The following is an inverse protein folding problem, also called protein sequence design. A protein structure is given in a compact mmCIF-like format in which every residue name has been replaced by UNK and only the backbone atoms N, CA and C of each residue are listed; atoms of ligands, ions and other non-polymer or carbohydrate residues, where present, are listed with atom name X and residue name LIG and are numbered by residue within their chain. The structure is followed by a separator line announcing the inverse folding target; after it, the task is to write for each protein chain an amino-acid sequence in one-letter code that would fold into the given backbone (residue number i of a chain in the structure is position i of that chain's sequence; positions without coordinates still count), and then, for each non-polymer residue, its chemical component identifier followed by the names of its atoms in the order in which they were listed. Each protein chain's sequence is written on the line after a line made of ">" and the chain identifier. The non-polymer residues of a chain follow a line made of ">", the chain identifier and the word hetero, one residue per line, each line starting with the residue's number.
data_IF_189492733349
#
_entry.id   IF_189492733349
#
_cell.length_a   1.000
_cell.length_b   1.000
_cell.length_c   1.000
_cell.angle_alpha   90.00
_cell.angle_beta   90.00
_cell.angle_gamma   90.00
#
_symmetry.space_group_name_H-M   'P 1'
#
loop_
_entity.id
_entity.type
_entity.pdbx_description
1 polymer ?
#
# COMPACT_ATOMS: atom_id res chain seq x y z
N UNK A 1 4.18 -8.50 12.69
CA UNK A 1 3.77 -7.54 12.34
C UNK A 1 2.40 -7.17 12.09
N UNK A 2 1.77 -8.31 11.25
CA UNK A 2 -0.13 -8.85 11.04
C UNK A 2 -0.37 -9.65 11.92
N UNK A 3 0.33 -10.20 13.45
CA UNK A 3 -0.87 -11.05 13.96
C UNK A 3 -2.49 -10.64 14.34
N UNK A 4 -2.36 -9.62 14.28
CA UNK A 4 -3.86 -9.02 14.53
C UNK A 4 -5.00 -8.29 13.65
N UNK A 5 -3.76 -8.81 12.18
CA UNK A 5 -4.64 -8.32 11.07
C UNK A 5 -6.03 -9.53 10.54
N UNK A 6 -7.14 -9.25 10.24
CA UNK A 6 -7.75 -9.72 10.01
C UNK A 6 -7.21 -10.31 8.59
N UNK A 7 -7.20 -9.68 7.74
CA UNK A 7 -6.24 -9.72 6.27
C UNK A 7 -5.28 -8.98 5.94
N UNK A 8 -4.68 -9.26 4.98
CA UNK A 8 -2.49 -8.78 5.11
C UNK A 8 -3.29 -8.65 3.49
N UNK A 9 -3.01 -6.99 2.77
CA UNK A 9 -3.11 -6.92 1.81
C UNK A 9 -1.01 -6.70 1.43
N UNK A 10 -0.39 -7.12 0.32
CA UNK A 10 0.82 -6.55 -0.14
C UNK A 10 0.42 -5.35 -1.48
N UNK A 11 1.10 -4.09 -1.30
CA UNK A 11 1.42 -3.23 -1.73
C UNK A 11 2.61 -3.20 -2.25
N UNK A 12 3.05 -2.92 -3.75
CA UNK A 12 4.56 -2.50 -4.00
C UNK A 12 4.19 -0.45 -4.63
N UNK A 13 4.73 -0.09 -3.40
CA UNK A 13 4.56 1.85 -4.13
C UNK A 13 5.29 2.00 -5.02
N UNK A 14 4.76 2.57 -6.11
CA UNK A 14 5.92 3.29 -7.40
C UNK A 14 6.77 3.63 -7.42
N UNK A 15 7.77 3.17 -6.84
CA UNK A 15 9.19 3.60 -6.66
C UNK A 15 9.97 2.53 -7.21
N UNK A 16 11.39 2.77 -7.78
CA UNK A 16 12.53 2.25 -8.50
C UNK A 16 12.95 1.14 -7.71
N UNK A 17 13.13 0.97 -6.08
CA UNK A 17 13.61 0.74 -5.41
C UNK A 17 12.47 -0.06 -4.88
N UNK A 18 11.27 -0.52 -4.72
CA UNK A 18 10.10 -0.99 -4.38
C UNK A 18 10.30 -2.67 -3.97
N UNK A 19 10.84 -3.21 -2.86
CA UNK A 19 10.37 -4.51 -3.19
C UNK A 19 9.06 -4.92 -3.44
N UNK A 20 9.60 -6.45 -4.59
CA UNK A 20 7.76 -6.50 -5.13
C UNK A 20 7.31 -7.79 -4.34
N UNK A 21 5.84 -7.47 -4.32
CA UNK A 21 5.16 -8.15 -3.55
C UNK A 21 4.97 -9.94 -3.19
N UNK A 22 5.55 -10.58 -4.89
CA UNK A 22 6.32 -12.11 -4.79
C UNK A 22 7.20 -11.86 -3.64
N UNK A 23 8.35 -11.53 -3.50
CA UNK A 23 9.36 -12.00 -2.56
C UNK A 23 8.66 -11.14 -1.07
N UNK A 24 7.93 -10.30 -0.97
CA UNK A 24 7.74 -10.25 0.14
C UNK A 24 6.45 -11.58 0.74
N UNK A 25 5.72 -11.47 -0.18
CA UNK A 25 4.75 -12.78 0.37
C UNK A 25 5.44 -14.17 0.57
N UNK A 26 6.57 -14.40 -0.15
CA UNK A 26 7.66 -15.45 0.02
C UNK A 26 8.02 -15.65 1.35
N UNK A 27 8.80 -14.46 1.74
CA UNK A 27 8.64 -14.42 3.62
C UNK A 27 7.95 -14.19 4.58
N UNK A 28 6.68 -15.07 4.05
CA UNK A 28 5.47 -14.81 4.79
C UNK A 28 4.82 -16.19 5.44
N UNK A 29 4.95 -16.58 6.66
CA UNK A 29 4.35 -17.82 6.94
C UNK A 29 2.50 -17.91 7.16
N UNK A 30 2.04 -17.24 6.53
CA UNK A 30 0.40 -16.84 6.75
C UNK A 30 0.22 -16.14 5.00
N UNK A 31 -0.92 -16.33 4.91
CA UNK A 31 -1.55 -15.81 3.55
C UNK A 31 -1.77 -14.21 3.53
N UNK A 32 -1.67 -14.06 2.16
CA UNK A 32 -1.10 -12.33 2.07
C UNK A 32 -2.04 -12.00 0.77
N UNK A 33 -2.69 -11.11 0.11
CA UNK A 33 -2.81 -10.74 -0.99
C UNK A 33 -2.60 -9.36 -1.72
N UNK A 34 -2.22 -10.15 -2.86
CA UNK A 34 -0.99 -9.04 -3.80
C UNK A 34 -2.12 -8.23 -4.20
N UNK A 35 -1.81 -6.92 -4.02
CA UNK A 35 -2.86 -5.68 -4.02
C UNK A 35 -2.10 -4.78 -4.98
N UNK A 36 -2.60 -3.34 -5.27
CA UNK A 36 -2.03 -2.03 -5.86
C UNK A 36 -2.90 -1.06 -5.58
N UNK A 37 -2.79 -0.21 -5.08
CA UNK A 37 -3.23 1.35 -4.86
C UNK A 37 -4.56 1.46 -5.39
N UNK A 38 -4.52 1.09 -6.59
CA UNK A 38 -5.99 1.37 -7.13
C UNK A 38 -7.15 0.72 -7.30
N UNK A 39 -6.90 -0.85 -6.93
CA UNK A 39 -7.56 -1.48 -6.64
C UNK A 39 -8.24 -1.03 -4.94
N UNK A 40 -7.07 -0.92 -4.45
CA UNK A 40 -7.42 -0.84 -2.85
C UNK A 40 -8.90 0.68 -2.47
N UNK A 41 -7.57 1.41 -3.04
CA UNK A 41 -8.27 3.01 -3.26
C UNK A 41 -8.96 3.03 -4.08
N UNK A 42 -9.66 3.19 -5.13
CA UNK A 42 -10.34 3.13 -6.44
C UNK A 42 -10.53 4.52 -6.44
N UNK A 43 -11.56 5.45 -5.85
CA UNK A 43 -11.44 7.03 -5.99
C UNK A 43 -11.63 8.18 -4.61
N UNK A 44 -11.53 9.18 -4.96
CA UNK A 44 -10.98 10.03 -3.46
C UNK A 44 -12.52 9.53 -2.45
N UNK A 45 -11.84 9.38 -1.38
CA UNK A 45 -12.02 8.84 -0.06
C UNK A 45 -13.20 7.56 -0.26
N UNK A 46 -12.64 6.70 -1.33
CA UNK A 46 -13.52 4.85 -1.14
C UNK A 46 -12.23 4.47 -1.12
N UNK A 47 -12.73 3.16 -0.06
CA UNK A 47 -11.63 2.27 0.27
C UNK A 47 -12.64 0.87 -0.17
N UNK A 48 -11.71 0.30 -1.09
CA UNK A 48 -12.41 -1.08 -1.72
C UNK A 48 -12.40 -2.75 -0.84
N UNK A 49 -11.58 -1.70 0.42
CA UNK A 49 -11.49 -3.47 1.74
C UNK A 49 -11.83 -2.65 2.77
N UNK A 50 -12.64 -4.04 3.40
CA UNK A 50 -13.04 -3.90 4.86
C UNK A 50 -14.36 -3.77 4.76
N UNK A 51 -15.26 -3.17 5.63
CA UNK A 51 -16.35 -2.48 6.33
C UNK A 51 -16.46 -1.23 6.74
N UNK A 52 -17.55 -0.47 6.61
CA UNK A 52 -17.31 0.91 7.72
C UNK A 52 -17.38 0.49 9.46
N UNK A 53 -16.19 1.13 9.80
CA UNK A 53 -16.16 1.12 11.21
C UNK A 53 -14.80 -0.20 11.19
N UNK A 54 -14.81 -1.14 10.37
CA UNK A 54 -13.28 -1.83 10.52
C UNK A 54 -11.95 -0.45 9.94
N UNK A 55 -10.67 -0.73 10.84
CA UNK A 55 -9.79 -0.22 10.90
C UNK A 55 -8.60 -0.90 10.00
N UNK A 56 -8.25 0.27 9.02
CA UNK A 56 -7.51 -0.04 7.82
C UNK A 56 -5.71 0.48 8.29
N UNK A 57 -4.76 -0.18 8.38
CA UNK A 57 -3.75 0.04 8.69
C UNK A 57 -2.48 0.12 7.29
N UNK A 58 -1.97 1.04 7.04
CA UNK A 58 -1.13 1.13 6.44
C UNK A 58 0.44 1.40 6.76
N UNK A 59 1.24 0.73 6.62
CA UNK A 59 2.63 0.63 6.61
C UNK A 59 3.78 -0.13 5.88
N UNK A 60 4.75 -0.03 6.01
CA UNK A 60 5.95 -0.63 5.51
C UNK A 60 7.09 0.50 4.91
N UNK A 61 5.90 1.44 3.99
CA UNK A 61 7.07 2.61 3.66
C UNK A 61 6.50 3.80 3.70
N UNK A 62 7.13 4.72 3.73
CA UNK A 62 6.87 6.40 3.39
C UNK A 62 6.52 6.61 2.45
N UNK A 63 7.32 6.22 1.53
CA UNK A 63 6.29 6.52 -0.05
C UNK A 63 5.35 5.85 -0.74
N UNK A 64 4.71 4.53 -0.27
CA UNK A 64 3.53 3.39 -0.20
C UNK A 64 1.98 4.74 0.74
N UNK A 65 2.69 5.26 2.09
CA UNK A 65 1.62 6.02 2.50
C UNK A 65 1.86 7.34 1.57
N UNK A 66 2.79 8.66 0.98
CA UNK A 66 2.32 9.51 0.80
C UNK A 66 1.62 8.90 -0.45
N UNK A 67 1.89 8.19 -1.77
CA UNK A 67 0.81 7.50 -1.95
C UNK A 67 -0.59 7.30 -2.40
N UNK A 68 -0.92 6.86 -0.70
CA UNK A 68 -2.44 6.03 -0.60
C UNK A 68 -2.47 7.65 -0.34
N UNK A 69 -2.18 8.18 0.29
CA UNK A 69 -2.96 9.63 1.03
C UNK A 69 -3.12 10.55 -0.09
N UNK A 70 -2.51 10.73 -1.07
CA UNK A 70 -2.18 11.64 -2.55
C UNK A 70 -3.75 11.11 -3.26
N UNK A 71 -3.67 9.29 -2.90
CA UNK A 71 -4.76 8.56 -3.69
C UNK A 71 -6.13 9.43 -2.97
N UNK A 72 -6.29 9.09 -1.81
CA UNK A 72 -7.37 8.93 -0.74
C UNK A 72 -8.21 10.75 -0.85
N UNK A 73 -6.74 11.17 -1.20
CA UNK A 73 -7.16 12.55 -1.03
C UNK A 73 -7.70 12.88 -2.47
N UNK A 74 -7.34 12.66 -3.70
CA UNK A 74 -7.61 13.04 -4.89
C UNK A 74 -6.25 13.73 -5.30
N UNK A 75 -5.79 13.82 -4.88
CA UNK A 75 -4.36 14.65 -5.05
C UNK A 75 -2.88 14.04 -6.05
N UNK A 76 -2.80 14.81 -6.74
CA UNK A 76 -1.45 14.69 -8.05
C UNK A 76 -0.45 13.87 -7.19
N UNK A 77 -0.08 12.87 -7.18
CA UNK A 77 1.25 12.01 -6.39
C UNK A 77 2.60 12.53 -7.08
N UNK A 78 2.88 13.72 -7.68
CA UNK A 78 3.88 13.50 -8.74
C UNK A 78 5.20 14.20 -8.45
N UNK A 79 4.85 14.72 -7.17
CA UNK A 79 6.39 15.18 -6.54
C UNK A 79 7.20 14.57 -5.44
N UNK A 80 6.43 13.23 -4.84
CA UNK A 80 7.07 12.77 -3.95
C UNK A 80 8.29 11.50 -4.89
N UNK A 81 8.03 11.22 -6.01
CA UNK A 81 8.48 9.94 -6.57
C UNK A 81 9.86 9.97 -7.15
N UNK A 82 10.19 10.79 -6.92
CA UNK A 82 11.61 11.40 -7.32
C UNK A 82 12.98 12.01 -6.23
N UNK A 83 12.47 11.40 -4.91
CA UNK A 83 13.08 12.04 -3.77
C UNK A 83 13.76 10.85 -2.79
N UNK A 84 13.91 9.60 -3.75
CA UNK A 84 14.65 8.51 -3.09
C UNK A 84 15.93 8.21 -3.66
N UNK A 85 16.42 8.04 -3.02
CA UNK A 85 18.29 8.11 -3.47
C UNK A 85 17.82 6.87 -5.02
N UNK A 86 18.49 7.50 -6.11
CA UNK A 86 19.33 6.61 -7.34
C UNK A 86 20.30 5.60 -6.69
N UNK A 87 20.39 4.51 -7.00
CA UNK A 87 21.32 3.49 -6.69
C UNK A 87 22.47 3.98 -8.02
#
# INVERSE_FOLDING_TARGET
>A
VSQYARELYLVAPNQDRATPTAFLKSCLDRDAIESDLSTLFPKPGCCAVGKSGDTILLTGSIYLIGEAMARIQGATSDEGSRLQDKV
#
